data_IF_875777502265
#
_entry.id   IF_875777502265
#
_cell.length_a   1.000
_cell.length_b   1.000
_cell.length_c   1.000
_cell.angle_alpha   90.00
_cell.angle_beta   90.00
_cell.angle_gamma   90.00
#
_symmetry.space_group_name_H-M   'P 1'
#
loop_
_entity.id
_entity.type
_entity.pdbx_description
1 polymer ?
#
# COMPACT_ATOMS: atom_id res chain seq x y z
N UNK A 1 13.18 -37.81 2.45
CA UNK A 1 13.13 -37.01 3.39
C UNK A 1 14.35 -36.64 4.57
N UNK A 2 15.02 -35.88 4.63
CA UNK A 2 16.67 -35.64 5.66
C UNK A 2 15.85 -34.35 6.43
N UNK A 3 16.58 -34.66 7.76
CA UNK A 3 16.73 -33.59 8.25
C UNK A 3 17.59 -32.47 8.58
N UNK A 4 17.83 -31.18 8.76
CA UNK A 4 18.52 -29.80 8.63
C UNK A 4 18.94 -29.38 9.51
N UNK A 5 19.92 -29.32 10.27
CA UNK A 5 20.00 -28.58 11.06
C UNK A 5 19.89 -26.85 11.26
N UNK A 6 19.10 -26.28 11.50
CA UNK A 6 19.01 -24.52 10.87
C UNK A 6 19.60 -23.73 12.19
N UNK A 7 20.44 -24.32 13.20
CA UNK A 7 21.10 -23.73 14.62
C UNK A 7 20.79 -22.83 15.30
N UNK A 8 21.08 -22.71 16.35
CA UNK A 8 20.45 -22.39 17.70
C UNK A 8 19.72 -20.59 17.59
N UNK A 9 18.99 -20.76 18.21
CA UNK A 9 17.84 -19.04 17.89
C UNK A 9 18.22 -18.40 19.14
N UNK A 10 17.79 -17.42 19.05
CA UNK A 10 18.16 -16.65 20.97
C UNK A 10 16.56 -16.71 21.61
N UNK A 11 16.19 -17.36 22.50
CA UNK A 11 15.14 -18.10 23.11
C UNK A 11 14.86 -16.63 24.52
N UNK A 12 13.67 -16.42 23.89
CA UNK A 12 12.74 -15.60 24.64
C UNK A 12 13.07 -15.70 26.36
N UNK A 13 13.26 -15.07 27.34
CA UNK A 13 13.11 -15.08 28.70
C UNK A 13 11.78 -15.19 29.21
N UNK A 14 11.04 -15.76 30.46
CA UNK A 14 10.20 -15.48 31.22
C UNK A 14 9.48 -13.92 31.39
N UNK A 15 10.87 -13.01 31.27
CA UNK A 15 10.36 -11.78 31.76
C UNK A 15 10.54 -10.65 29.99
N UNK A 16 10.69 -11.40 29.05
CA UNK A 16 10.35 -11.37 27.84
C UNK A 16 12.01 -10.48 27.36
N UNK A 17 12.84 -10.46 27.80
CA UNK A 17 14.06 -10.32 27.48
C UNK A 17 15.01 -11.56 26.44
N UNK A 18 16.04 -10.71 25.54
CA UNK A 18 16.93 -12.02 25.30
C UNK A 18 18.21 -11.96 25.59
N UNK A 19 18.74 -12.98 25.90
CA UNK A 19 20.29 -13.00 26.42
C UNK A 19 21.06 -13.05 25.53
N UNK A 20 21.56 -12.29 24.73
CA UNK A 20 23.05 -11.69 23.82
C UNK A 20 24.33 -11.66 24.02
N UNK A 21 25.35 -12.64 23.97
CA UNK A 21 26.61 -12.36 24.31
C UNK A 21 26.75 -11.96 25.89
N UNK A 22 26.12 -12.88 27.05
CA UNK A 22 26.23 -12.50 28.13
C UNK A 22 25.16 -11.43 29.05
N UNK A 23 24.80 -10.74 27.92
CA UNK A 23 23.89 -9.26 28.42
C UNK A 23 22.83 -9.56 28.29
N UNK A 24 21.52 -8.97 29.09
CA UNK A 24 20.08 -8.85 28.69
C UNK A 24 20.01 -7.84 28.08
N UNK A 25 19.12 -8.14 26.84
CA UNK A 25 18.31 -7.10 25.52
C UNK A 25 17.35 -6.99 25.69
N UNK A 26 16.60 -5.71 25.24
CA UNK A 26 14.84 -5.82 25.32
C UNK A 26 14.97 -5.36 23.84
N UNK A 27 14.12 -6.09 22.88
CA UNK A 27 13.60 -5.27 21.84
C UNK A 27 12.09 -4.73 22.07
N UNK A 28 12.81 -3.65 21.59
CA UNK A 28 11.56 -2.11 21.74
C UNK A 28 10.52 -2.58 20.65
N UNK A 29 9.41 -2.31 21.02
CA UNK A 29 8.10 -2.52 19.42
C UNK A 29 8.26 -0.97 19.08
N UNK A 30 8.15 -1.37 17.79
CA UNK A 30 8.20 -0.10 16.66
C UNK A 30 7.02 0.35 16.04
N UNK A 31 6.53 1.78 16.14
CA UNK A 31 5.46 2.75 15.64
C UNK A 31 5.65 2.90 14.32
N UNK A 32 4.64 2.19 13.37
CA UNK A 32 4.91 2.15 11.73
C UNK A 32 3.54 2.63 11.32
N UNK A 33 3.70 3.28 10.09
CA UNK A 33 2.78 3.60 9.93
C UNK A 33 1.96 2.06 8.78
N UNK A 34 0.24 1.57 9.19
CA UNK A 34 0.09 0.42 8.92
C UNK A 34 -0.29 0.32 7.32
N UNK A 35 -0.25 -0.63 6.78
CA UNK A 35 -0.35 -0.90 5.56
C UNK A 35 -1.66 -0.51 4.84
N UNK A 36 -2.02 -0.15 3.90
CA UNK A 36 -3.04 0.47 3.28
C UNK A 36 -3.19 1.59 1.70
N UNK A 37 -4.40 2.41 1.45
CA UNK A 37 -4.18 3.09 0.69
C UNK A 37 -4.15 4.74 1.10
N UNK A 38 -3.65 5.53 1.60
CA UNK A 38 -3.81 7.33 2.44
C UNK A 38 -4.04 8.39 1.80
N UNK A 39 -4.67 9.20 1.40
CA UNK A 39 -4.77 10.51 0.73
C UNK A 39 -4.58 11.50 1.49
N UNK A 40 -4.02 12.17 1.11
CA UNK A 40 -3.43 13.80 1.75
C UNK A 40 -3.07 14.62 0.82
N UNK A 41 -3.44 15.87 1.71
CA UNK A 41 -3.44 17.21 0.79
C UNK A 41 -2.59 18.21 1.46
N UNK A 42 -1.57 19.18 0.30
CA UNK A 42 -0.52 19.72 0.68
C UNK A 42 -0.79 21.02 0.04
N UNK A 43 -0.67 22.33 0.60
CA UNK A 43 -1.04 23.68 -0.36
C UNK A 43 0.38 24.23 -0.93
N UNK A 44 0.76 24.73 -2.05
CA UNK A 44 1.24 25.08 -2.73
C UNK A 44 1.43 26.43 -1.90
N UNK A 45 2.80 27.30 -2.06
CA UNK A 45 3.53 28.76 -2.30
C UNK A 45 2.48 29.75 -2.47
N UNK A 46 1.38 29.33 -3.47
CA UNK A 46 0.23 29.87 -4.19
C UNK A 46 -0.96 29.98 -3.73
N UNK A 47 -1.54 28.86 -2.07
CA UNK A 47 -2.63 28.76 -1.64
C UNK A 47 -3.37 27.75 -2.32
N UNK A 48 -2.58 26.94 -3.53
CA UNK A 48 -3.45 25.60 -4.76
C UNK A 48 -3.41 24.30 -3.59
N UNK A 49 -4.71 23.89 -3.58
CA UNK A 49 -4.37 22.94 -2.62
C UNK A 49 -3.93 21.82 -4.02
N UNK A 50 -3.21 20.94 -3.84
CA UNK A 50 -2.56 19.58 -4.37
C UNK A 50 -2.60 18.52 -3.26
N UNK A 51 -3.27 17.55 -4.18
CA UNK A 51 -4.23 16.07 -3.49
C UNK A 51 -2.63 15.03 -3.64
N UNK A 52 -2.55 13.99 -3.26
CA UNK A 52 -1.45 13.49 -3.05
C UNK A 52 -2.58 11.69 -2.21
N UNK A 53 -1.54 10.83 -3.07
CA UNK A 53 -2.03 9.34 -2.47
C UNK A 53 -0.93 8.79 -2.44
N UNK A 54 -0.87 8.11 -1.34
CA UNK A 54 -0.15 6.60 -1.09
C UNK A 54 -0.04 5.44 -0.58
N UNK A 55 0.18 4.31 -1.49
CA UNK A 55 -0.52 3.08 -1.28
C UNK A 55 0.53 2.16 -1.03
N UNK A 56 0.65 2.36 0.49
CA UNK A 56 1.81 1.18 1.24
C UNK A 56 1.05 -0.03 1.61
N UNK A 57 2.00 -1.65 0.98
CA UNK A 57 2.43 -2.65 1.51
C UNK A 57 2.56 -2.57 3.03
N UNK A 58 2.42 -4.07 3.25
CA UNK A 58 3.07 -4.27 4.30
C UNK A 58 5.04 -4.94 4.28
N UNK A 59 4.91 -5.26 2.72
CA UNK A 59 6.02 -5.60 2.22
C UNK A 59 5.93 -5.18 0.55
N UNK A 60 6.33 -4.59 -0.32
CA UNK A 60 6.79 -4.58 -0.93
C UNK A 60 6.84 -3.01 -2.27
N UNK A 61 6.67 -2.45 -3.03
CA UNK A 61 6.91 -1.42 -3.93
C UNK A 61 5.60 -0.53 -3.46
N UNK A 62 6.03 0.82 -3.03
CA UNK A 62 5.48 2.17 -2.47
C UNK A 62 4.63 2.80 -3.87
N UNK A 63 3.16 3.17 -4.11
CA UNK A 63 2.58 3.85 -4.95
C UNK A 63 2.41 5.00 -4.63
N UNK A 64 2.53 5.76 -5.27
CA UNK A 64 2.18 7.43 -4.97
C UNK A 64 1.57 8.32 -6.00
N UNK A 65 0.59 8.80 -5.91
CA UNK A 65 0.09 9.76 -6.99
C UNK A 65 -0.11 11.04 -6.38
N UNK A 66 0.51 11.83 -7.42
CA UNK A 66 0.15 13.04 -7.34
C UNK A 66 0.21 14.23 -8.78
N UNK A 67 -0.50 15.38 -8.24
CA UNK A 67 -0.93 16.34 -9.03
C UNK A 67 0.72 17.22 -9.04
N UNK A 68 0.79 17.75 -9.84
CA UNK A 68 1.92 18.54 -10.21
C UNK A 68 0.78 20.18 -10.29
N UNK A 69 1.99 21.08 -10.08
CA UNK A 69 1.47 22.53 -10.27
C UNK A 69 0.90 22.68 -11.59
N UNK A 70 0.79 22.63 -12.69
CA UNK A 70 -0.20 22.16 -13.81
C UNK A 70 -1.42 21.32 -13.48
N UNK A 71 -1.84 21.01 -12.71
CA UNK A 71 -2.73 19.76 -12.57
C UNK A 71 -2.38 18.86 -13.19
N UNK A 72 -1.68 18.09 -13.85
CA UNK A 72 -1.02 17.16 -14.00
C UNK A 72 -1.24 15.61 -13.01
N UNK A 73 -1.60 14.49 -13.25
CA UNK A 73 -2.12 13.40 -12.55
C UNK A 73 -0.59 12.70 -12.77
N UNK A 74 0.40 12.45 -12.06
CA UNK A 74 1.21 11.52 -11.89
C UNK A 74 1.43 10.56 -10.76
N UNK A 75 2.70 9.39 -11.49
CA UNK A 75 2.52 8.35 -10.20
C UNK A 75 4.03 8.16 -10.44
N UNK A 76 4.57 7.62 -8.97
CA UNK A 76 5.87 7.32 -8.65
C UNK A 76 5.69 6.20 -8.15
N UNK A 77 6.71 5.33 -8.13
CA UNK A 77 6.49 3.73 -8.04
C UNK A 77 8.09 3.93 -6.87
N UNK A 78 8.00 3.18 -5.62
CA UNK A 78 9.10 3.34 -5.00
C UNK A 78 10.32 4.53 -5.20
N UNK A 79 9.51 5.39 -5.15
CA UNK A 79 10.64 6.86 -5.16
C UNK A 79 11.29 7.23 -6.70
N UNK A 80 10.74 6.10 -7.33
CA UNK A 80 11.68 6.72 -8.86
C UNK A 80 11.31 8.06 -9.54
N UNK A 81 11.55 8.50 -10.54
CA UNK A 81 11.05 9.78 -11.01
C UNK A 81 9.66 9.41 -11.73
N UNK A 82 9.07 10.60 -11.66
CA UNK A 82 7.52 10.85 -12.25
C UNK A 82 7.23 10.16 -13.42
N UNK A 83 6.50 9.25 -13.51
CA UNK A 83 5.61 8.86 -14.77
C UNK A 83 4.23 9.55 -15.33
N UNK A 84 3.33 9.73 -16.27
CA UNK A 84 1.92 10.21 -16.03
C UNK A 84 1.30 8.90 -15.89
N UNK A 85 0.00 9.70 -15.27
CA UNK A 85 -1.30 8.23 -14.54
C UNK A 85 -1.90 7.33 -15.65
N UNK A 86 -1.65 8.00 -16.95
CA UNK A 86 -1.90 7.54 -17.97
C UNK A 86 -1.26 6.63 -18.29
N UNK A 87 -0.12 6.40 -18.69
CA UNK A 87 0.90 5.13 -18.55
C UNK A 87 0.91 4.31 -17.84
N UNK A 88 0.65 4.53 -16.69
CA UNK A 88 0.71 3.01 -15.79
C UNK A 88 -0.91 2.56 -15.97
N UNK A 89 -2.25 3.04 -16.13
CA UNK A 89 -3.17 2.87 -16.98
C UNK A 89 -3.21 1.68 -18.14
N UNK A 90 -2.38 2.52 -19.14
CA UNK A 90 -1.97 1.73 -20.37
C UNK A 90 -1.30 0.28 -19.90
N UNK A 91 0.00 0.65 -19.29
CA UNK A 91 0.97 -0.85 -18.84
C UNK A 91 -0.03 -1.33 -18.46
N UNK A 92 -1.45 -1.25 -17.58
CA UNK A 92 -2.01 -2.16 -16.80
C UNK A 92 -3.24 -3.12 -18.19
N UNK A 93 -2.82 -2.91 -19.46
CA UNK A 93 -3.31 -3.38 -20.49
C UNK A 93 -4.87 -2.12 -21.20
N UNK A 94 -4.94 -1.28 -20.68
CA UNK A 94 -6.12 -0.29 -21.34
C UNK A 94 -5.23 0.97 -22.23
N UNK A 95 -5.20 0.59 -23.02
CA UNK A 95 -4.36 1.02 -24.35
C UNK A 95 -4.63 2.37 -24.91
N UNK A 96 -5.88 2.35 -25.28
CA UNK A 96 -6.39 3.49 -26.04
C UNK A 96 -6.65 4.70 -25.04
N UNK A 97 -6.84 5.68 -25.77
CA UNK A 97 -7.58 6.98 -24.88
C UNK A 97 -8.65 6.83 -24.84
N UNK A 98 -10.11 6.44 -25.31
CA UNK A 98 -11.07 6.05 -25.38
C UNK A 98 -11.19 5.06 -23.75
N UNK A 99 -10.76 3.70 -24.15
CA UNK A 99 -10.34 2.65 -22.81
C UNK A 99 -10.69 3.82 -21.35
N UNK A 100 -9.13 4.43 -21.57
CA UNK A 100 -9.08 5.15 -20.37
C UNK A 100 -10.18 6.43 -19.61
N UNK A 101 -11.17 6.57 -21.05
CA UNK A 101 -12.22 7.97 -20.90
C UNK A 101 -13.77 6.72 -20.37
N UNK A 102 -13.78 5.28 -20.95
CA UNK A 102 -14.65 4.89 -20.58
C UNK A 102 -14.25 4.20 -19.22
N UNK A 103 -13.13 4.01 -18.80
CA UNK A 103 -13.00 3.78 -16.93
C UNK A 103 -13.08 4.84 -16.94
N UNK A 104 -12.93 6.34 -16.50
CA UNK A 104 -12.91 7.32 -15.87
C UNK A 104 -13.59 8.00 -15.88
N UNK A 105 -14.22 8.34 -16.91
CA UNK A 105 -14.96 9.55 -17.32
C UNK A 105 -13.87 10.67 -17.76
N UNK A 106 -14.55 11.43 -18.65
CA UNK A 106 -13.96 12.83 -19.60
C UNK A 106 -14.30 13.61 -18.56
N UNK A 107 -15.15 13.86 -17.15
CA UNK A 107 -15.65 14.64 -16.50
C UNK A 107 -14.02 15.40 -15.83
N UNK A 108 -13.06 15.00 -15.36
CA UNK A 108 -11.85 15.11 -14.99
C UNK A 108 -11.11 15.58 -15.43
N UNK A 109 -10.83 17.16 -15.01
CA UNK A 109 -9.98 18.24 -16.00
C UNK A 109 -8.58 17.92 -15.80
N UNK A 110 -8.00 17.14 -14.68
CA UNK A 110 -6.60 16.68 -14.34
C UNK A 110 -6.70 15.21 -14.86
N UNK A 111 -7.40 14.07 -15.54
CA UNK A 111 -7.41 13.53 -16.48
C UNK A 111 -7.35 13.88 -18.17
N UNK A 112 -7.93 15.27 -18.41
CA UNK A 112 -7.89 15.70 -19.47
C UNK A 112 -6.86 15.89 -19.81
N UNK A 113 -6.11 16.88 -18.96
CA UNK A 113 -4.62 17.74 -18.73
C UNK A 113 -3.58 16.54 -19.44
N UNK A 114 -3.68 15.67 -18.53
CA UNK A 114 -2.87 14.17 -18.48
C UNK A 114 -2.69 13.55 -19.90
N UNK A 115 -4.34 13.50 -20.15
CA UNK A 115 -4.10 12.87 -21.73
C UNK A 115 -3.58 13.78 -22.54
N UNK A 116 -3.70 15.22 -22.65
CA UNK A 116 -3.14 16.32 -23.96
C UNK A 116 -1.71 16.25 -23.59
N UNK A 117 -1.04 16.02 -22.32
CA UNK A 117 0.53 15.64 -22.38
C UNK A 117 1.25 14.12 -22.79
N UNK A 118 0.30 13.39 -22.18
CA UNK A 118 0.60 12.22 -23.04
C UNK A 118 1.19 12.07 -24.90
N UNK A 119 2.03 12.09 -25.22
CA UNK A 119 2.99 12.15 -26.40
C UNK A 119 2.63 10.61 -27.09
N UNK A 120 2.38 9.64 -26.56
CA UNK A 120 1.82 8.72 -27.39
C UNK A 120 0.49 8.60 -27.55
N UNK A 121 0.38 9.49 -29.18
CA UNK A 121 -0.75 9.74 -29.83
C UNK A 121 -1.00 8.61 -30.47
N UNK A 122 -0.09 7.66 -31.44
CA UNK A 122 -1.07 6.65 -32.20
C UNK A 122 -1.34 5.99 -31.78
N UNK A 123 -2.84 5.33 -32.28
CA UNK A 123 -3.70 4.83 -32.01
C UNK A 123 -3.34 3.35 -31.90
N UNK A 124 -2.20 2.76 -31.83
CA UNK A 124 -1.94 0.68 -32.12
C UNK A 124 -2.14 0.30 -30.54
N UNK A 125 -2.41 -1.31 -30.98
CA UNK A 125 -2.05 -1.93 -29.71
C UNK A 125 -0.42 -1.82 -29.05
N UNK A 126 0.33 -1.37 -29.78
CA UNK A 126 1.52 -0.75 -29.35
C UNK A 126 1.79 0.16 -28.58
N UNK A 127 0.83 0.62 -28.04
CA UNK A 127 0.36 1.49 -26.50
C UNK A 127 1.03 0.87 -25.56
N UNK A 128 0.36 -0.03 -25.34
CA UNK A 128 0.40 -0.73 -24.00
C UNK A 128 1.94 -1.66 -23.77
N UNK A 129 2.41 -1.66 -24.91
CA UNK A 129 3.46 -2.30 -24.85
C UNK A 129 4.84 -0.84 -24.92
N UNK A 130 4.43 -0.11 -24.95
CA UNK A 130 5.51 1.24 -25.20
C UNK A 130 5.38 1.70 -23.59
N UNK A 131 4.17 1.85 -23.36
CA UNK A 131 3.72 1.97 -21.79
C UNK A 131 4.52 0.87 -20.82
N UNK A 132 4.82 -0.01 -20.71
CA UNK A 132 5.29 -0.78 -20.21
C UNK A 132 6.54 -0.77 -20.27
N UNK A 133 7.44 -0.44 -21.43
CA UNK A 133 8.78 -0.03 -21.23
C UNK A 133 9.65 1.33 -20.71
N UNK A 134 8.40 2.16 -20.76
CA UNK A 134 8.76 3.59 -20.67
C UNK A 134 8.74 3.27 -18.98
N UNK A 135 7.48 2.56 -18.58
CA UNK A 135 7.36 2.34 -16.82
C UNK A 135 8.76 1.75 -16.73
N UNK A 136 9.51 0.53 -17.32
CA UNK A 136 10.43 0.01 -16.55
C UNK A 136 11.78 0.84 -16.78
N UNK A 137 12.07 1.92 -17.67
CA UNK A 137 12.93 2.55 -18.08
C UNK A 137 13.08 3.47 -16.69
N UNK A 138 11.81 3.81 -16.09
CA UNK A 138 11.57 4.76 -14.73
C UNK A 138 12.32 3.81 -13.96
N UNK A 139 11.72 2.27 -13.83
CA UNK A 139 12.44 1.95 -12.78
C UNK A 139 13.76 1.23 -12.82
N UNK A 140 14.51 0.98 -13.76
CA UNK A 140 15.92 0.57 -14.30
C UNK A 140 16.33 1.42 -15.67
N UNK A 141 16.69 3.05 -14.86
CA UNK A 141 17.69 3.18 -16.06
C UNK A 141 18.42 2.58 -16.29
N UNK A 142 18.96 2.73 -17.99
CA UNK A 142 19.83 2.17 -19.09
C UNK A 142 20.05 1.13 -19.20
N UNK A 143 19.07 0.05 -18.55
CA UNK A 143 19.09 -1.75 -18.61
C UNK A 143 18.27 -1.43 -20.31
N UNK A 144 18.37 -2.82 -21.15
CA UNK A 144 17.93 -3.20 -22.34
C UNK A 144 16.26 -3.30 -21.87
N UNK A 145 14.81 -2.60 -22.78
CA UNK A 145 13.79 -2.79 -21.82
C UNK A 145 13.13 -3.76 -23.35
N UNK A 146 12.69 -4.69 -22.82
CA UNK A 146 11.68 -5.71 -23.86
C UNK A 146 10.48 -5.75 -23.17
N UNK A 147 9.18 -5.89 -23.78
CA UNK A 147 7.85 -5.79 -23.23
C UNK A 147 7.82 -7.18 -22.41
N UNK A 148 8.68 -7.92 -22.62
CA UNK A 148 8.45 -9.20 -21.94
C UNK A 148 9.02 -9.07 -20.55
N UNK A 149 10.53 -8.71 -20.42
CA UNK A 149 11.32 -8.15 -18.86
C UNK A 149 10.32 -7.15 -18.34
N UNK A 150 9.89 -6.23 -18.91
CA UNK A 150 8.83 -5.14 -18.68
C UNK A 150 7.53 -5.43 -17.58
N UNK A 151 7.12 -6.54 -18.57
CA UNK A 151 5.74 -7.22 -17.63
C UNK A 151 6.44 -7.67 -16.32
N UNK A 152 7.81 -9.05 -16.44
CA UNK A 152 8.13 -9.70 -15.37
C UNK A 152 8.25 -8.55 -14.71
N UNK A 153 8.59 -7.53 -14.46
CA UNK A 153 9.39 -6.82 -13.33
C UNK A 153 7.94 -5.93 -12.93
N UNK A 154 7.02 -5.38 -13.55
CA UNK A 154 5.88 -4.89 -12.92
C UNK A 154 4.75 -6.10 -11.96
N UNK A 155 4.83 -6.96 -12.55
CA UNK A 155 4.30 -8.54 -11.68
C UNK A 155 5.27 -8.88 -10.50
N UNK A 156 6.21 -8.77 -10.97
CA UNK A 156 7.11 -9.06 -9.78
C UNK A 156 7.34 -8.05 -8.78
N UNK A 157 6.70 -6.66 -9.05
CA UNK A 157 6.40 -5.29 -8.14
C UNK A 157 5.28 -5.29 -7.18
N UNK A 158 4.15 -5.34 -7.99
CA UNK A 158 2.92 -5.32 -7.42
C UNK A 158 1.94 -6.34 -7.41
N UNK A 159 2.25 -7.80 -7.96
CA UNK A 159 1.40 -8.67 -8.04
C UNK A 159 1.93 -10.03 -7.54
N UNK A 160 3.01 -10.20 -7.39
CA UNK A 160 3.43 -11.37 -6.74
C UNK A 160 4.00 -11.40 -5.39
N UNK A 161 2.88 -12.54 -4.75
CA UNK A 161 3.24 -12.89 -3.74
C UNK A 161 4.24 -12.95 -2.41
N UNK A 162 4.79 -13.41 -3.47
CA UNK A 162 6.44 -13.81 -2.67
C UNK A 162 7.16 -12.07 -2.50
N UNK A 163 6.59 -11.07 -2.88
CA UNK A 163 7.54 -9.75 -3.34
C UNK A 163 6.71 -8.81 -2.56
N UNK A 164 5.28 -8.65 -2.76
CA UNK A 164 4.29 -7.73 -2.34
C UNK A 164 3.29 -8.27 -1.05
N UNK A 165 3.00 -7.91 -0.26
CA UNK A 165 2.40 -8.12 0.90
C UNK A 165 1.81 -7.29 1.52
N UNK A 166 0.49 -7.24 1.28
CA UNK A 166 -0.56 -6.12 2.01
C UNK A 166 -0.97 -6.42 3.68
N UNK A 167 -0.78 -7.21 4.03
CA UNK A 167 -1.33 -8.32 4.77
C UNK A 167 -3.17 -8.08 5.02
N UNK A 168 -3.32 -8.73 5.98
CA UNK A 168 -4.73 -8.80 6.16
C UNK A 168 -5.21 -6.62 6.31
N UNK A 169 -4.74 -6.46 7.35
CA UNK A 169 -4.79 -5.08 7.65
C UNK A 169 -4.68 -4.22 6.39
N UNK A 170 -4.13 -4.42 5.55
CA UNK A 170 -3.80 -3.52 4.55
C UNK A 170 -5.13 -4.44 3.95
N UNK A 171 -5.57 -5.19 3.17
CA UNK A 171 -6.63 -5.57 2.24
C UNK A 171 -7.95 -4.82 2.72
N UNK A 172 -8.10 -5.80 4.43
CA UNK A 172 -9.62 -4.56 4.80
C UNK A 172 -9.47 -3.40 4.86
N UNK A 173 -7.92 -2.98 5.20
CA UNK A 173 -8.31 -1.04 4.59
C UNK A 173 -8.42 -0.48 3.35
N UNK A 174 -7.73 -0.68 2.52
CA UNK A 174 -7.68 -0.43 1.13
C UNK A 174 -9.86 -0.93 0.54
N UNK A 175 -10.01 -2.16 0.75
CA UNK A 175 -11.73 -2.55 0.42
C UNK A 175 -12.33 -1.60 1.18
N UNK A 176 -12.39 -1.59 1.99
CA UNK A 176 -13.15 -0.37 3.04
C UNK A 176 -13.09 1.08 2.69
N UNK A 177 -12.05 1.36 2.25
CA UNK A 177 -11.97 3.20 1.33
C UNK A 177 -12.21 2.94 0.50
N UNK A 178 -12.01 1.74 -0.64
CA UNK A 178 -12.62 2.13 -2.10
C UNK A 178 -13.81 1.46 -2.26
N UNK A 179 -14.18 0.94 -1.64
CA UNK A 179 -15.84 0.30 -1.54
C UNK A 179 -16.73 1.79 -1.46
N UNK A 180 -17.69 1.01 -3.04
CA UNK A 180 -19.04 2.24 -2.63
C UNK A 180 -19.76 2.07 -2.07
N UNK A 181 -19.33 1.39 -0.61
CA UNK A 181 -20.30 1.38 0.52
C UNK A 181 -20.04 2.84 1.45
N UNK A 182 -18.43 2.97 1.56
CA UNK A 182 -17.96 4.17 1.88
C UNK A 182 -18.02 5.38 1.17
N UNK A 183 -18.16 5.22 -0.17
CA UNK A 183 -17.62 6.41 -0.94
C UNK A 183 -19.17 7.06 -1.16
N UNK A 184 -20.11 6.24 -1.49
CA UNK A 184 -21.60 6.53 -1.87
C UNK A 184 -22.18 7.86 -0.46
N UNK A 185 -21.61 7.61 0.50
CA UNK A 185 -22.19 8.32 1.77
C UNK A 185 -22.27 9.64 1.85
N UNK A 186 -23.25 10.56 2.37
CA UNK A 186 -22.89 12.06 2.18
C UNK A 186 -23.09 12.41 0.55
N UNK A 187 -23.20 11.72 -0.48
CA UNK A 187 -23.25 11.95 -1.73
C UNK A 187 -24.94 11.72 -2.59
N UNK A 188 -24.93 12.92 -3.43
CA UNK A 188 -26.16 12.78 -4.42
C UNK A 188 -26.34 12.17 -5.59
N UNK A 189 -26.89 11.18 -6.17
CA UNK A 189 -26.93 9.88 -6.98
C UNK A 189 -27.16 11.49 -8.38
N UNK A 190 -26.64 11.00 -9.16
CA UNK A 190 -27.26 11.15 -10.57
C UNK A 190 -27.59 10.10 -11.28
N UNK A 191 -28.19 9.25 -10.94
CA UNK A 191 -28.63 7.99 -11.91
C UNK A 191 -29.93 7.71 -10.56
N UNK A 192 -30.88 6.71 -11.39
CA UNK A 192 -31.66 6.03 -10.75
C UNK A 192 -31.04 4.75 -10.20
N UNK A 193 -31.01 3.89 -9.36
CA UNK A 193 -30.44 2.97 -8.63
C UNK A 193 -31.69 1.52 -8.95
N UNK A 194 -31.54 0.76 -9.09
CA UNK A 194 -32.85 -0.35 -9.41
C UNK A 194 -31.87 -1.56 -8.96
N UNK A 195 -33.09 -2.57 -8.85
CA UNK A 195 -32.92 -3.95 -8.06
C UNK A 195 -32.45 -4.62 -10.07
N UNK A 196 -31.59 -5.10 -10.04
CA UNK A 196 -31.48 -6.12 -11.69
C UNK A 196 -32.45 -7.30 -11.52
N UNK A 197 -32.70 -7.63 -10.58
CA UNK A 197 -33.28 -8.55 -10.93
C UNK A 197 -34.91 -8.37 -10.98
N UNK A 198 -35.38 -7.45 -9.93
CA UNK A 198 -37.23 -7.44 -10.47
C UNK A 198 -37.26 -5.90 -10.84
N UNK A 199 -35.97 -4.95 -10.96
CA UNK A 199 -36.02 -3.56 -11.66
C UNK A 199 -36.99 -2.93 -10.67
N UNK A 200 -37.18 -3.28 -9.24
CA UNK A 200 -37.86 -2.10 -8.59
C UNK A 200 -36.52 -0.67 -8.32
N UNK A 201 -37.17 0.22 -8.44
CA UNK A 201 -36.59 1.44 -7.76
C UNK A 201 -36.06 1.33 -6.42
N UNK A 202 -34.36 1.34 -5.82
CA UNK A 202 -34.44 1.68 -4.68
C UNK A 202 -33.91 2.47 -4.37
N UNK A 203 -33.16 3.49 -5.36
CA UNK A 203 -32.98 5.24 -5.13
C UNK A 203 -33.00 5.70 -6.54
N UNK A 204 -33.57 7.09 -6.25
CA UNK A 204 -33.85 7.68 -7.50
C UNK A 204 -32.73 8.93 -7.74
N UNK A 205 -32.74 8.71 -8.83
CA UNK A 205 -31.60 10.04 -9.40
C UNK A 205 -32.09 11.45 -8.31
N UNK A 206 -30.98 12.16 -8.04
CA UNK A 206 -30.66 13.44 -7.03
C UNK A 206 -31.33 13.06 -5.33
N UNK A 207 -31.27 11.37 -4.79
CA UNK A 207 -31.36 11.49 -3.59
C UNK A 207 -30.16 11.64 -3.07
N UNK A 208 -30.20 12.34 -2.10
CA UNK A 208 -28.47 12.07 -1.18
C UNK A 208 -28.64 10.80 -0.23
N UNK A 209 -27.84 10.08 -0.43
CA UNK A 209 -27.48 8.82 0.62
C UNK A 209 -26.77 9.23 2.12
N UNK A 210 -27.90 9.11 2.77
CA UNK A 210 -27.89 9.15 4.34
C UNK A 210 -27.95 7.14 4.50
N UNK A 211 -27.24 7.47 6.10
CA UNK A 211 -27.13 6.11 7.01
C UNK A 211 -28.03 5.39 6.52
N UNK A 212 -29.17 5.82 6.20
CA UNK A 212 -30.66 4.73 5.94
C UNK A 212 -30.85 4.45 4.70
N UNK A 213 -30.02 5.19 3.63
CA UNK A 213 -30.40 5.32 2.42
C UNK A 213 -29.36 4.21 1.89
N UNK A 214 -27.64 3.99 2.34
CA UNK A 214 -26.41 3.39 2.41
C UNK A 214 -26.98 1.92 2.89
N UNK A 215 -27.71 1.66 3.88
CA UNK A 215 -27.93 0.72 4.46
C UNK A 215 -29.12 -0.25 3.43
N UNK A 216 -29.86 0.17 2.91
CA UNK A 216 -30.75 -0.07 1.96
C UNK A 216 -30.09 -0.39 0.79
N UNK A 217 -29.47 0.22 0.18
CA UNK A 217 -28.00 -0.16 -0.94
C UNK A 217 -27.33 -1.66 -0.60
N UNK A 218 -27.22 -1.54 0.66
CA UNK A 218 -25.65 -2.58 0.82
C UNK A 218 -25.73 -3.94 0.00
N UNK A 219 -27.12 -4.54 0.91
CA UNK A 219 -27.04 -5.73 0.11
C UNK A 219 -26.76 -5.79 -1.67
N UNK A 220 -27.46 -4.40 -1.95
CA UNK A 220 -26.95 -4.85 -3.38
C UNK A 220 -25.58 -4.35 -4.02
N UNK A 221 -24.88 -3.78 -3.19
CA UNK A 221 -23.63 -3.12 -3.25
C UNK A 221 -23.09 -4.14 -3.29
N UNK A 222 -23.03 -5.43 -2.29
CA UNK A 222 -22.20 -6.72 -2.15
C UNK A 222 -22.77 -7.52 -3.23
N UNK A 223 -23.48 -7.84 -4.10
CA UNK A 223 -23.41 -8.17 -5.16
C UNK A 223 -22.53 -8.10 -6.62
N UNK A 224 -22.18 -9.49 -7.01
CA UNK A 224 -20.88 -9.13 -7.91
C UNK A 224 -21.85 -8.65 -9.31
N UNK A 225 -23.01 -8.50 -9.61
CA UNK A 225 -23.34 -7.93 -10.52
C UNK A 225 -24.21 -6.65 -10.18
N UNK A 226 -23.99 -6.12 -9.46
CA UNK A 226 -24.75 -4.57 -9.45
C UNK A 226 -23.56 -3.65 -9.47
N UNK A 227 -24.18 -2.88 -10.94
CA UNK A 227 -23.62 -1.86 -11.34
C UNK A 227 -22.02 -2.26 -11.70
N UNK A 228 -21.50 -3.33 -11.87
CA UNK A 228 -20.48 -3.55 -12.79
C UNK A 228 -20.56 -3.71 -13.72
N UNK A 229 -19.04 -3.44 -14.44
CA UNK A 229 -18.73 -3.28 -15.34
C UNK A 229 -17.19 -3.77 -15.63
N UNK A 230 -16.97 -4.76 -16.68
CA UNK A 230 -15.45 -6.14 -16.77
C UNK A 230 -15.16 -5.39 -18.19
N UNK A 231 -13.82 -4.82 -17.87
CA UNK A 231 -12.55 -4.20 -18.90
C UNK A 231 -11.74 -5.80 -18.49
N UNK A 232 -11.66 -5.69 -19.95
CA UNK A 232 -10.67 -7.17 -20.70
C UNK A 232 -9.32 -6.14 -21.20
N UNK A 233 -8.06 -6.38 -20.34
CA UNK A 233 -6.97 -5.78 -20.90
C UNK A 233 -6.48 -6.54 -22.11
N UNK A 234 -6.20 -5.57 -23.00
CA UNK A 234 -5.64 -5.77 -24.52
C UNK A 234 -4.16 -6.04 -24.29
N UNK A 235 -3.59 -6.46 -25.83
CA UNK A 235 -2.31 -6.72 -25.82
C UNK A 235 -1.42 -7.31 -24.85
N UNK A 236 -0.16 -7.13 -24.90
CA UNK A 236 0.98 -7.74 -23.83
C UNK A 236 0.52 -7.12 -22.39
N UNK A 237 -0.61 -6.63 -21.66
CA UNK A 237 -1.02 -6.52 -20.44
C UNK A 237 0.05 -7.27 -19.03
N UNK A 238 0.16 -6.60 -17.93
CA UNK A 238 0.99 -6.91 -17.02
C UNK A 238 0.09 -8.40 -16.55
N UNK A 239 -0.94 -7.59 -16.50
CA UNK A 239 -2.39 -9.12 -16.30
C UNK A 239 -2.98 -9.26 -17.39
N UNK A 240 -3.77 -10.68 -17.84
CA UNK A 240 -4.46 -11.18 -18.70
C UNK A 240 -5.65 -11.13 -18.03
N UNK A 241 -5.97 -11.26 -16.90
CA UNK A 241 -7.64 -11.23 -15.80
C UNK A 241 -8.26 -10.11 -16.47
N UNK A 242 -9.49 -10.36 -16.50
CA UNK A 242 -10.18 -9.43 -16.89
C UNK A 242 -10.54 -8.42 -15.26
N UNK A 243 -10.50 -7.14 -15.26
CA UNK A 243 -10.62 -6.28 -14.26
C UNK A 243 -12.30 -5.95 -13.98
N UNK A 244 -12.73 -6.28 -13.02
CA UNK A 244 -14.24 -6.32 -12.90
C UNK A 244 -14.41 -4.54 -11.88
N UNK A 245 -14.81 -3.83 -12.05
CA UNK A 245 -15.12 -2.53 -11.32
C UNK A 245 -16.47 -1.81 -11.18
N UNK A 246 -16.90 -1.81 -9.85
CA UNK A 246 -18.06 -1.15 -9.76
C UNK A 246 -18.34 0.35 -10.23
N UNK A 247 -19.47 0.65 -10.52
CA UNK A 247 -19.55 2.27 -10.86
C UNK A 247 -20.84 2.77 -10.55
N UNK A 248 -20.53 4.09 -10.09
CA UNK A 248 -22.34 4.94 -9.80
C UNK A 248 -21.65 6.32 -9.81
N UNK A 249 -22.50 7.00 -10.91
CA UNK A 249 -22.61 8.21 -11.22
C UNK A 249 -23.25 9.17 -10.27
N UNK A 250 -22.23 10.04 -9.54
CA UNK A 250 -23.02 10.90 -8.28
C UNK A 250 -22.99 12.24 -8.72
N UNK A 251 -23.82 13.50 -8.41
CA UNK A 251 -23.76 14.96 -8.92
C UNK A 251 -22.05 15.36 -8.58
N UNK A 252 -21.87 16.54 -8.89
CA UNK A 252 -20.46 16.63 -8.22
C UNK A 252 -21.19 18.01 -7.03
N UNK A 253 -20.47 17.96 -5.86
CA UNK A 253 -20.80 19.04 -5.04
C UNK A 253 -20.85 20.41 -5.18
N UNK A 254 -19.92 20.69 -6.13
CA UNK A 254 -19.37 21.92 -6.83
C UNK A 254 -20.23 22.71 -8.19
N UNK A 255 -20.10 21.72 -8.62
CA UNK A 255 -21.53 22.21 -10.07
C UNK A 255 -22.22 20.92 -10.30
N UNK A 256 -23.81 20.96 -9.78
CA UNK A 256 -24.70 19.68 -9.60
C UNK A 256 -24.63 19.74 -11.42
N UNK A 257 -24.71 20.67 -12.20
CA UNK A 257 -24.25 19.98 -13.77
C UNK A 257 -23.37 19.14 -14.26
N UNK A 258 -22.64 19.17 -13.39
CA UNK A 258 -21.41 17.87 -13.40
C UNK A 258 -21.47 16.84 -13.53
N UNK A 259 -21.46 15.58 -13.96
CA UNK A 259 -21.67 14.34 -13.39
C UNK A 259 -20.47 13.64 -12.75
N UNK A 260 -20.28 13.24 -11.41
CA UNK A 260 -19.07 12.23 -11.17
C UNK A 260 -18.90 11.17 -11.35
N UNK A 261 -17.88 10.17 -11.30
CA UNK A 261 -18.09 8.48 -11.44
C UNK A 261 -17.24 8.31 -10.31
N UNK A 262 -17.68 7.53 -9.14
CA UNK A 262 -17.90 6.53 -8.39
C UNK A 262 -17.13 5.62 -8.53
N UNK A 263 -15.78 5.23 -9.16
CA UNK A 263 -15.04 3.64 -9.02
C UNK A 263 -14.91 2.70 -7.59
N UNK A 264 -15.69 1.60 -7.40
CA UNK A 264 -15.03 0.95 -6.36
C UNK A 264 -13.99 -0.30 -6.93
N UNK A 265 -13.36 -0.96 -5.89
CA UNK A 265 -12.68 -1.83 -6.29
C UNK A 265 -12.81 -3.59 -6.59
N UNK A 266 -14.66 -3.50 -6.49
CA UNK A 266 -15.42 -4.73 -6.53
C UNK A 266 -15.07 -5.68 -5.30
N UNK A 267 -15.21 -6.81 -5.48
CA UNK A 267 -15.02 -7.38 -4.52
C UNK A 267 -14.18 -8.38 -4.83
N UNK A 268 -13.23 -7.71 -4.07
CA UNK A 268 -11.90 -8.79 -4.19
C UNK A 268 -11.92 -9.37 -2.27
N UNK A 269 -11.54 -10.68 -2.19
CA UNK A 269 -11.18 -11.53 -1.09
C UNK A 269 -10.35 -10.65 -0.41
N UNK A 270 -10.43 -10.73 1.04
CA UNK A 270 -10.07 -10.38 2.06
C UNK A 270 -8.55 -11.00 2.71
N UNK A 271 -8.68 -12.41 2.07
CA UNK A 271 -7.14 -13.39 1.57
C UNK A 271 -6.09 -12.95 0.79
N UNK A 272 -7.12 -12.21 -0.19
CA UNK A 272 -5.85 -11.68 -1.27
C UNK A 272 -5.08 -10.48 -0.52
N UNK A 273 -3.69 -10.68 -0.42
CA UNK A 273 -2.72 -10.11 0.06
C UNK A 273 -1.78 -9.00 -1.04
N UNK A 274 -2.39 -9.32 -2.39
CA UNK A 274 -1.37 -8.08 -3.42
C UNK A 274 -2.49 -7.17 -3.68
N UNK A 275 -1.94 -5.97 -4.01
CA UNK A 275 -2.46 -4.86 -5.04
C UNK A 275 -3.07 -5.97 -6.23
N UNK A 276 -4.26 -5.39 -6.76
CA UNK A 276 -4.80 -5.60 -7.95
C UNK A 276 -5.11 -4.39 -9.18
N UNK A 277 -5.09 -4.95 -10.17
CA UNK A 277 -5.72 -3.80 -11.13
C UNK A 277 -7.40 -2.68 -10.47
N UNK A 278 -8.02 -3.52 -9.95
CA UNK A 278 -9.15 -3.12 -10.00
C UNK A 278 -8.68 -2.02 -8.32
N UNK A 279 -7.88 -2.37 -7.44
CA UNK A 279 -7.52 -1.36 -6.67
C UNK A 279 -6.76 -0.06 -7.07
N UNK A 280 -5.69 -0.42 -7.80
CA UNK A 280 -5.43 0.51 -8.81
C UNK A 280 -5.74 1.85 -9.13
N UNK A 281 -6.86 1.52 -9.79
CA UNK A 281 -8.09 2.11 -10.55
C UNK A 281 -9.27 2.50 -9.71
N UNK A 282 -9.31 1.91 -9.01
CA UNK A 282 -10.41 2.34 -8.15
C UNK A 282 -9.61 3.65 -7.27
N UNK A 283 -8.56 3.40 -6.61
CA UNK A 283 -7.90 3.96 -6.37
C UNK A 283 -7.19 5.67 -6.74
N UNK A 284 -6.93 5.68 -8.10
CA UNK A 284 -6.92 6.59 -9.05
C UNK A 284 -8.00 7.80 -8.99
N UNK A 285 -9.28 6.75 -9.45
CA UNK A 285 -10.12 7.94 -9.38
C UNK A 285 -10.83 8.21 -8.01
N UNK A 286 -10.59 7.63 -6.83
CA UNK A 286 -10.66 8.34 -5.54
C UNK A 286 -9.77 9.76 -5.34
N UNK A 287 -8.68 9.38 -5.92
CA UNK A 287 -7.76 10.57 -6.21
C UNK A 287 -8.42 12.06 -6.90
N UNK A 288 -8.71 11.11 -8.02
CA UNK A 288 -9.27 12.53 -9.22
C UNK A 288 -10.60 12.77 -8.14
N UNK A 289 -11.41 12.29 -7.53
CA UNK A 289 -12.01 12.76 -6.98
C UNK A 289 -12.43 13.57 -5.84
N UNK A 290 -11.35 13.68 -5.12
CA UNK A 290 -10.69 14.18 -4.25
C UNK A 290 -10.61 15.72 -4.78
N UNK A 291 -10.21 16.05 -5.63
CA UNK A 291 -9.64 17.40 -6.74
C UNK A 291 -11.37 18.08 -7.13
N UNK A 292 -12.14 17.37 -7.34
CA UNK A 292 -13.80 17.50 -7.13
C UNK A 292 -14.35 17.69 -6.43
N UNK A 293 -13.64 17.71 -5.00
CA UNK A 293 -14.06 18.09 -3.65
C UNK A 293 -15.10 16.87 -2.88
N UNK A 294 -14.69 15.94 -3.23
CA UNK A 294 -15.68 13.92 -3.16
C UNK A 294 -14.59 13.25 -2.83
N UNK A 295 -15.06 12.82 -1.12
CA UNK A 295 -13.30 12.05 -0.48
C UNK A 295 -13.37 12.73 0.81
N UNK A 296 -11.96 12.54 1.20
CA UNK A 296 -11.53 12.95 2.52
C UNK A 296 -9.68 12.53 2.58
N UNK A 297 -9.90 13.90 2.63
CA UNK A 297 -7.81 13.03 2.94
C UNK A 297 -7.92 12.22 4.76
N UNK A 298 -6.94 11.76 4.37
CA UNK A 298 -6.20 10.90 6.15
C UNK A 298 -5.74 11.94 6.90
N UNK A 299 -6.37 11.18 8.29
CA UNK A 299 -5.36 11.56 9.50
C UNK A 299 -4.11 10.42 9.30
N UNK A 300 -3.06 11.23 9.40
CA UNK A 300 -1.50 9.98 9.04
C UNK A 300 -1.66 9.87 10.72
N UNK A 301 -1.33 10.61 11.44
CA UNK A 301 -1.35 10.47 13.23
C UNK A 301 -1.85 9.82 13.76
N UNK A 302 -3.07 9.38 13.30
CA UNK A 302 -4.04 8.62 13.80
C UNK A 302 -4.20 7.61 14.11
N UNK A 303 -4.32 7.02 15.58
CA UNK A 303 -3.71 5.71 15.77
C UNK A 303 -4.33 4.05 15.23
N UNK A 304 -5.49 4.84 14.10
CA UNK A 304 -5.99 3.61 13.26
C UNK A 304 -5.38 3.38 12.10
N UNK A 305 -4.26 4.79 11.77
CA UNK A 305 -3.27 4.66 10.64
C UNK A 305 -1.92 3.96 11.21
N UNK A 306 -1.07 4.46 12.19
CA UNK A 306 -0.92 3.68 12.74
C UNK A 306 -0.64 3.01 13.86
N UNK A 307 0.50 1.66 13.42
CA UNK A 307 0.45 0.44 13.84
C UNK A 307 1.50 0.29 14.84
N UNK A 308 1.98 -1.05 15.78
CA UNK A 308 3.00 -1.29 16.52
C UNK A 308 2.67 -2.79 15.73
N UNK A 309 4.56 -2.86 15.17
CA UNK A 309 5.24 -4.18 14.88
C UNK A 309 6.19 -4.82 16.46
N UNK A 310 5.54 -5.76 17.12
CA UNK A 310 6.00 -6.26 18.10
C UNK A 310 7.37 -7.02 17.68
N UNK A 311 8.37 -7.57 18.58
CA UNK A 311 9.02 -8.39 18.37
C UNK A 311 8.63 -9.32 17.56
N UNK A 312 7.73 -10.17 17.76
CA UNK A 312 7.34 -11.35 16.91
C UNK A 312 7.47 -11.07 15.31
N UNK A 313 7.15 -9.75 14.90
CA UNK A 313 6.91 -9.59 13.22
C UNK A 313 8.34 -8.99 12.98
N UNK A 314 8.95 -8.32 13.96
CA UNK A 314 10.11 -8.09 13.93
C UNK A 314 11.26 -9.10 13.15
N UNK A 315 10.85 -10.08 14.17
CA UNK A 315 11.65 -11.40 13.82
C UNK A 315 11.58 -12.38 12.81
N UNK A 316 10.34 -12.35 12.62
CA UNK A 316 9.68 -12.85 11.20
C UNK A 316 10.22 -12.15 10.43
N UNK A 317 10.46 -10.90 10.02
CA UNK A 317 11.12 -9.90 8.74
C UNK A 317 12.75 -10.14 8.32
N UNK A 318 13.22 -10.81 10.08
CA UNK A 318 14.69 -11.24 10.40
C UNK A 318 14.80 -12.30 9.34
N UNK A 319 14.18 -13.45 9.55
CA UNK A 319 14.18 -14.41 9.20
C UNK A 319 13.69 -15.01 7.64
N UNK A 320 12.66 -14.15 7.55
CA UNK A 320 12.10 -14.08 6.16
C UNK A 320 14.00 -13.48 4.67
N UNK A 321 14.38 -12.31 5.35
CA UNK A 321 15.77 -11.82 4.82
C UNK A 321 16.56 -12.95 5.04
N UNK A 322 16.91 -13.80 5.80
CA UNK A 322 17.85 -14.89 5.70
C UNK A 322 17.53 -15.95 5.27
N UNK A 323 16.13 -16.08 4.72
CA UNK A 323 15.69 -17.34 3.99
C UNK A 323 15.71 -17.19 2.51
N UNK A 324 15.23 -15.91 2.22
CA UNK A 324 15.37 -15.38 0.74
C UNK A 324 16.68 -15.31 0.28
N UNK A 325 17.89 -14.82 1.36
CA UNK A 325 19.68 -15.11 1.03
C UNK A 325 19.67 -16.51 0.74
N UNK A 326 18.98 -17.45 1.56
CA UNK A 326 19.45 -18.78 1.83
C UNK A 326 19.28 -19.58 0.05
N UNK A 327 17.41 -18.76 -0.09
CA UNK A 327 17.19 -19.63 -0.95
C UNK A 327 17.60 -19.53 -2.25
N UNK A 328 18.03 -18.44 -2.47
CA UNK A 328 18.95 -17.53 -4.05
C UNK A 328 20.72 -18.24 -3.80
N UNK A 329 20.77 -18.64 -2.80
CA UNK A 329 22.51 -19.92 -3.01
C UNK A 329 21.68 -21.20 -2.97
N UNK A 330 20.66 -21.76 -2.56
CA UNK A 330 20.43 -23.25 -2.99
C UNK A 330 20.05 -23.29 -4.36
N UNK A 331 19.41 -22.04 -4.97
CA UNK A 331 18.84 -22.07 -6.41
C UNK A 331 20.31 -22.22 -7.25
N UNK A 332 21.17 -21.10 -6.97
CA UNK A 332 23.14 -21.26 -7.81
C UNK A 332 23.73 -22.27 -7.41
N UNK A 333 23.41 -23.03 -6.50
CA UNK A 333 23.95 -24.09 -6.34
C UNK A 333 23.15 -25.77 -6.82
N UNK A 334 21.73 -25.42 -6.83
CA UNK A 334 21.23 -26.50 -7.68
C UNK A 334 21.24 -26.40 -9.46
N UNK A 335 21.68 -25.07 -10.01
CA UNK A 335 22.17 -25.04 -11.37
C UNK A 335 23.22 -25.40 -12.01
N UNK A 336 24.12 -25.99 -10.70
CA UNK A 336 25.34 -26.04 -11.14
C UNK A 336 25.83 -27.33 -10.86
N UNK A 337 25.31 -28.05 -9.94
CA UNK A 337 25.45 -29.50 -9.44
C UNK A 337 24.35 -30.58 -9.91
N UNK A 338 24.45 -31.62 -9.81
CA UNK A 338 24.09 -32.85 -11.38
C UNK A 338 22.95 -33.46 -9.81
N UNK A 339 21.49 -33.06 -10.63
CA UNK A 339 20.46 -33.36 -9.72
C UNK A 339 19.74 -34.85 -8.93
N UNK A 340 20.60 -35.62 -9.42
CA UNK A 340 20.96 -37.45 -8.94
C UNK A 340 21.76 -37.49 -8.10
N UNK A 341 23.16 -36.69 -7.21
CA UNK A 341 23.56 -37.14 -6.84
C UNK A 341 23.62 -35.70 -5.51
N UNK A 342 23.14 -35.03 -5.46
CA UNK A 342 23.25 -34.07 -4.30
C UNK A 342 22.02 -34.51 -3.16
N UNK A 343 22.45 -34.23 -1.63
CA UNK A 343 21.66 -34.29 -0.61
C UNK A 343 21.02 -32.65 -0.57
N UNK A 344 20.04 -32.67 0.27
CA UNK A 344 19.23 -31.53 1.02
C UNK A 344 20.64 -30.19 1.94
N UNK A 345 21.19 -31.11 2.94
CA UNK A 345 22.45 -30.76 3.35
C UNK A 345 23.71 -30.05 2.39
N UNK A 346 23.82 -30.87 0.94
CA UNK A 346 24.80 -29.98 0.55
C UNK A 346 24.03 -28.67 -0.04
N UNK A 347 23.02 -28.49 -0.24
CA UNK A 347 22.38 -28.13 -0.59
C UNK A 347 22.14 -26.07 0.28
N UNK A 348 21.47 -26.54 1.51
CA UNK A 348 21.35 -25.97 2.51
C UNK A 348 22.50 -25.55 2.79
N UNK A 349 22.25 -23.67 2.95
CA UNK A 349 23.29 -23.16 3.69
C UNK A 349 22.58 -22.62 4.94
N UNK A 350 22.96 -22.30 6.28
CA UNK A 350 22.37 -21.48 7.31
C UNK A 350 22.96 -20.28 7.89
N UNK A 351 23.92 -20.36 6.92
CA UNK A 351 24.98 -19.08 7.62
C UNK A 351 23.88 -17.72 7.15
N UNK A 352 23.52 -17.67 6.22
CA UNK A 352 22.65 -16.58 5.78
C UNK A 352 21.49 -16.06 6.89
N UNK A 353 21.10 -16.94 7.44
CA UNK A 353 19.59 -17.01 8.45
C UNK A 353 20.23 -16.79 9.38
N UNK A 354 21.37 -17.24 10.43
CA UNK A 354 21.91 -17.34 11.49
C UNK A 354 22.57 -15.48 11.50
N UNK A 355 23.59 -15.25 10.32
CA UNK A 355 23.77 -14.05 10.16
C UNK A 355 22.83 -12.77 10.28
N UNK A 356 21.64 -12.64 9.46
CA UNK A 356 20.93 -11.92 9.60
C UNK A 356 19.78 -11.97 11.43
N UNK A 357 19.63 -12.92 11.96
CA UNK A 357 18.94 -12.55 13.11
C UNK A 357 20.75 -12.44 14.16
N UNK A 358 22.02 -12.49 14.27
CA UNK A 358 22.83 -11.94 15.00
C UNK A 358 22.65 -10.57 15.09
N UNK A 359 22.71 -10.03 13.55
CA UNK A 359 22.79 -8.78 12.90
C UNK A 359 21.92 -8.10 13.70
N UNK A 360 20.50 -8.63 13.63
CA UNK A 360 19.30 -7.45 14.45
C UNK A 360 19.40 -7.56 15.86
N UNK A 361 19.85 -8.88 16.64
CA UNK A 361 20.15 -8.92 18.10
C UNK A 361 21.45 -7.91 18.06
N UNK A 362 22.28 -7.97 17.55
CA UNK A 362 23.48 -7.32 17.43
C UNK A 362 23.31 -5.52 17.72
N UNK A 363 23.08 -5.59 16.43
CA UNK A 363 22.92 -3.94 15.82
C UNK A 363 21.82 -3.28 15.64
N UNK A 364 20.34 -3.90 15.77
CA UNK A 364 19.78 -2.99 14.99
C UNK A 364 19.41 -1.67 16.61
N UNK A 365 19.14 -0.60 15.78
CA UNK A 365 18.21 -0.12 16.91
C UNK A 365 17.18 -0.23 17.52
N UNK A 366 16.65 -1.16 17.20
CA UNK A 366 15.07 -1.61 18.45
C UNK A 366 16.03 -2.70 19.27
N UNK A 367 16.82 -3.42 19.35
CA UNK A 367 17.44 -4.40 19.62
C UNK A 367 18.47 -3.57 21.06
N UNK A 368 18.09 -3.10 22.36
CA UNK A 368 18.66 -2.07 23.29
C UNK A 368 19.21 -2.77 24.63
N UNK A 369 20.19 -2.33 25.14
CA UNK A 369 20.66 -2.94 26.36
C UNK A 369 19.41 -2.54 27.40
N UNK A 370 18.96 -3.23 27.96
CA UNK A 370 18.13 -3.43 29.34
C UNK A 370 18.57 -2.62 30.33
N UNK A 371 17.81 -1.45 30.46
CA UNK A 371 17.87 -0.86 31.91
C UNK A 371 17.57 -1.42 32.68
N UNK A 372 18.64 -1.89 33.56
CA UNK A 372 18.87 -2.44 34.98
C UNK A 372 18.76 -1.23 36.26
N UNK A 373 18.75 -0.41 36.04
CA UNK A 373 18.88 0.60 37.03
C UNK A 373 17.49 0.39 38.80
N UNK A 374 16.41 -0.20 38.10
CA UNK A 374 15.43 -0.76 38.95
C UNK A 374 14.63 -1.26 38.70
N UNK A 375 13.25 -2.26 38.80
CA UNK A 375 12.47 -3.34 38.41
C UNK A 375 11.49 -2.48 37.63
N UNK A 376 11.14 -1.01 38.04
CA UNK A 376 10.09 -0.15 37.57
C UNK A 376 10.92 0.48 36.20
N UNK A 377 12.21 0.62 36.28
CA UNK A 377 12.86 1.27 34.73
C UNK A 377 12.92 -0.45 33.72
N UNK A 378 12.98 -1.45 34.15
CA UNK A 378 12.98 -2.39 33.14
C UNK A 378 11.79 -2.23 32.84
N UNK A 379 10.60 -2.54 33.67
CA UNK A 379 9.28 -3.02 33.14
C UNK A 379 8.89 -1.55 32.02
N UNK A 380 9.14 -0.62 32.31
CA UNK A 380 9.01 0.68 31.38
C UNK A 380 9.78 0.61 30.15
N UNK A 381 10.97 0.51 29.64
CA UNK A 381 11.98 -0.39 28.81
C UNK A 381 10.85 -1.22 28.03
N UNK A 382 10.42 -2.45 28.51
CA UNK A 382 10.01 -3.24 27.59
C UNK A 382 8.56 -2.51 27.22
N UNK A 383 7.80 -1.64 28.01
CA UNK A 383 6.52 -1.11 27.77
C UNK A 383 6.81 0.19 26.56
N UNK A 384 8.45 0.53 26.16
CA UNK A 384 8.71 1.39 25.43
C UNK A 384 8.33 1.13 23.66
N UNK A 385 7.71 2.31 22.92
CA UNK A 385 7.26 2.06 21.59
C UNK A 385 8.44 3.23 21.09
N UNK A 386 9.11 2.92 19.88
CA UNK A 386 10.07 3.52 19.20
C UNK A 386 9.26 3.85 17.85
N UNK A 387 9.20 5.19 17.13
CA UNK A 387 9.01 5.25 15.89
C UNK A 387 9.90 5.21 14.76
N UNK A 388 11.38 5.24 15.10
CA UNK A 388 12.48 4.57 14.51
C UNK A 388 12.99 3.38 14.22
N UNK A 389 14.22 3.26 13.36
CA UNK A 389 14.33 1.77 12.80
C UNK A 389 14.07 1.92 11.70
N UNK A 390 14.28 0.44 11.15
CA UNK A 390 13.91 -0.35 9.78
C UNK A 390 12.54 0.13 9.68
N UNK A 391 12.04 0.31 8.23
CA UNK A 391 10.68 0.81 7.77
C UNK A 391 10.04 1.95 8.85
N UNK A 392 10.65 2.53 9.55
CA UNK A 392 10.17 3.31 10.41
C UNK A 392 10.27 4.47 9.93
N UNK A 393 10.11 6.06 10.75
CA UNK A 393 10.87 7.33 10.78
C UNK A 393 12.68 7.48 10.85
N UNK A 394 12.92 8.57 10.29
CA UNK A 394 14.51 8.91 10.52
C UNK A 394 14.16 10.23 11.55
N UNK A 395 15.36 10.47 12.44
CA UNK A 395 15.43 11.97 13.05
C UNK A 395 14.94 13.27 12.32
N UNK A 396 15.51 13.14 11.31
CA UNK A 396 15.87 13.91 10.45
C UNK A 396 14.70 14.76 9.32
N UNK A 397 13.97 13.37 9.06
CA UNK A 397 12.64 13.60 8.39
C UNK A 397 11.25 13.72 9.06
N UNK A 398 11.39 13.39 10.60
CA UNK A 398 10.07 13.27 11.42
C UNK A 398 10.38 15.12 11.44
N UNK A 399 8.69 15.81 11.12
CA UNK A 399 8.17 17.13 11.18
C UNK A 399 7.43 17.00 12.61
N UNK A 400 7.27 18.04 13.20
CA UNK A 400 6.55 18.60 13.97
C UNK A 400 5.51 17.55 14.23
N UNK A 401 3.93 17.17 13.42
CA UNK A 401 3.31 16.86 13.18
C UNK A 401 3.49 15.24 13.92
N UNK A 402 4.14 14.39 13.62
CA UNK A 402 4.48 13.24 13.82
C UNK A 402 4.95 13.00 15.29
N UNK A 403 5.69 13.93 16.11
CA UNK A 403 6.09 14.04 17.22
C UNK A 403 5.07 14.51 18.11
N UNK A 404 4.03 15.42 17.53
CA UNK A 404 2.87 15.66 18.85
C UNK A 404 1.97 15.04 19.43
N UNK A 405 1.77 14.97 20.53
CA UNK A 405 0.47 13.93 21.14
C UNK A 405 -0.80 14.09 20.30
N UNK A 406 -1.40 13.22 19.20
CA UNK A 406 -2.86 12.95 19.14
C UNK A 406 -4.27 12.24 20.01
N UNK A 407 -5.17 13.27 19.48
CA UNK A 407 -6.39 12.83 20.93
C UNK A 407 -6.15 11.13 20.64
N UNK A 408 -6.21 10.43 19.62
CA UNK A 408 -6.01 9.16 19.95
C UNK A 408 -4.88 8.16 20.82
N UNK A 409 -4.43 8.70 21.13
CA UNK A 409 -3.09 8.45 22.22
C UNK A 409 -4.17 8.57 23.53
N UNK A 410 -4.83 9.01 24.11
CA UNK A 410 -5.27 8.77 25.15
C UNK A 410 -5.88 7.26 25.58
N UNK A 411 -5.33 7.18 26.98
CA UNK A 411 -5.77 5.62 27.37
C UNK A 411 -5.07 4.81 26.49
N UNK A 412 -3.33 5.00 25.51
CA UNK A 412 -2.85 4.03 24.52
C UNK A 412 -1.72 4.68 24.63
N UNK A 413 -0.96 5.68 24.41
CA UNK A 413 0.22 6.30 24.48
C UNK A 413 0.46 7.37 25.43
N UNK A 414 1.05 7.20 26.45
CA UNK A 414 1.31 8.55 27.54
C UNK A 414 2.06 9.89 26.96
N UNK A 415 1.47 10.72 26.99
CA UNK A 415 1.24 12.33 26.32
C UNK A 415 2.46 12.85 26.75
N UNK A 416 3.20 12.73 28.11
CA UNK A 416 3.78 13.41 29.00
C UNK A 416 5.43 12.53 28.47
N UNK A 417 5.32 11.10 28.84
CA UNK A 417 6.34 10.87 28.96
C UNK A 417 7.32 10.54 27.35
N UNK A 418 8.57 11.42 27.16
CA UNK A 418 8.95 11.11 25.65
C UNK A 418 10.59 11.75 26.52
N UNK A 419 11.30 11.15 25.72
CA UNK A 419 12.93 12.05 25.62
C UNK A 419 12.86 13.17 25.43
N UNK A 420 13.86 13.96 25.61
CA UNK A 420 14.23 15.70 25.31
C UNK A 420 15.19 15.32 24.21
N UNK A 421 14.93 16.03 23.65
CA UNK A 421 16.15 16.33 22.24
C UNK A 421 15.53 16.07 21.15
N UNK A 422 16.46 15.43 20.22
CA UNK A 422 16.29 14.51 18.60
C UNK A 422 15.23 13.81 18.72
N UNK A 423 15.07 12.72 19.81
CA UNK A 423 14.39 11.80 19.65
C UNK A 423 13.07 12.09 20.22
N UNK A 424 12.50 13.36 20.75
CA UNK A 424 11.05 13.85 21.39
C UNK A 424 9.96 13.60 20.15
N UNK A 425 8.98 12.89 20.95
CA UNK A 425 8.05 12.28 20.49
C UNK A 425 7.87 11.37 19.23
N UNK A 426 9.67 11.03 19.08
CA UNK A 426 9.60 9.61 18.32
C UNK A 426 9.44 8.30 19.29
N UNK A 427 10.27 8.41 21.03
CA UNK A 427 10.15 7.66 21.66
C UNK A 427 8.87 7.97 22.59
N UNK A 428 8.21 6.47 22.73
CA UNK A 428 7.17 6.82 23.58
C UNK A 428 6.84 5.55 24.45
N UNK A 429 5.80 5.44 25.47
CA UNK A 429 5.36 4.59 26.04
C UNK A 429 4.05 4.88 26.39
N UNK A 430 4.15 3.11 26.74
CA UNK A 430 2.42 3.14 26.72
C UNK A 430 2.04 3.58 27.75
N UNK A 431 0.84 3.76 27.72
CA UNK A 431 -0.68 4.60 29.05
C UNK A 431 -0.53 3.22 30.07
#
# INVERSE_FOLDING_TARGET
SQDVFFGDFPLMTEQGTFIINGAERVIVSQLVRSPGIYYNQTTDKNGRPHFGTTVIPNRGAWLEYETDAKGIANVRIDRTRKLLMTELVRALGFGSDSDIIDIFSDQYDALNMTLEKDVHKDMSDSRVEEALKDVYERLRPGEPKTADSSRALLVARFFDPKRYDLASVGRYKINKKLSLKTRLLNQTLAETLADPDSGEIIAEKGTLVDKEVISKLTPYLDREDFKTTTYTPSGDAVLEEPVTLQKIKIESPENPEKTLLLIGNGHIDEDDRTVRPADILAGMNYFLNLQEGVGHVDDIDHLGNRRIRSVGELLQNQFRIGLTRMERVVRERMSIQDANTVTPQQLINIRPVVAAVKEFFGSSQLSQFMDQTNPLGEMNHKRRLSALGPGGLTRDRAGVEVRDVHYTHYGRIDPIETPEGPNIGLINSLA
#
